data_IF_536641412654
#
_entry.id   IF_536641412654
#
_cell.length_a   1.000
_cell.length_b   1.000
_cell.length_c   1.000
_cell.angle_alpha   90.00
_cell.angle_beta   90.00
_cell.angle_gamma   90.00
#
_symmetry.space_group_name_H-M   'P 1'
#
loop_
_entity.id
_entity.type
_entity.pdbx_description
1 polymer ?
#
# COMPACT_ATOMS: atom_id res chain seq x y z
N UNK A 1 6.37 -15.51 13.49
CA UNK A 1 6.03 -14.07 13.33
C UNK A 1 4.97 -14.06 12.27
N UNK A 2 3.64 -13.71 12.68
CA UNK A 2 2.19 -13.85 11.87
C UNK A 2 2.19 -15.17 11.20
N UNK A 3 1.29 -15.76 11.55
CA UNK A 3 0.78 -16.95 11.24
C UNK A 3 -0.39 -17.13 9.66
N UNK A 4 -1.17 -15.60 9.93
CA UNK A 4 -2.07 -15.31 9.50
C UNK A 4 -2.54 -14.02 9.24
N UNK A 5 -3.27 -13.50 7.64
CA UNK A 5 -3.40 -12.35 7.76
C UNK A 5 -4.55 -11.55 8.96
N UNK A 6 -5.06 -12.07 9.45
CA UNK A 6 -5.52 -11.05 10.51
C UNK A 6 -4.76 -10.90 11.49
N UNK A 7 -3.70 -11.73 11.99
CA UNK A 7 -2.13 -11.24 12.78
C UNK A 7 -1.58 -10.10 12.21
N UNK A 8 -1.35 -10.09 10.80
CA UNK A 8 -0.69 -9.44 10.32
C UNK A 8 -1.36 -8.11 10.52
N UNK A 9 -2.66 -7.73 10.18
CA UNK A 9 -3.42 -6.80 10.03
C UNK A 9 -3.89 -6.23 11.65
N UNK A 10 -4.23 -6.92 12.65
CA UNK A 10 -4.42 -6.41 14.22
C UNK A 10 -2.62 -6.02 14.49
N UNK A 11 -1.45 -6.82 13.65
CA UNK A 11 -0.12 -6.02 14.10
C UNK A 11 0.41 -4.81 13.36
N UNK A 12 0.09 -4.85 12.85
CA UNK A 12 0.12 -3.62 11.49
C UNK A 12 -0.88 -2.28 11.70
N UNK A 13 -1.99 -2.61 12.34
CA UNK A 13 -3.17 -1.67 12.57
C UNK A 13 -2.06 -0.66 14.00
N UNK A 14 -1.93 -1.95 14.91
CA UNK A 14 -1.77 -1.01 16.19
C UNK A 14 -0.50 -0.06 15.86
N UNK A 15 0.82 -1.13 15.02
CA UNK A 15 2.06 -0.19 14.95
C UNK A 15 2.13 1.06 14.23
N UNK A 16 1.21 1.57 13.53
CA UNK A 16 1.40 2.07 12.52
C UNK A 16 1.31 3.24 12.92
N UNK A 17 0.29 3.66 13.17
CA UNK A 17 -0.44 4.96 13.92
C UNK A 17 0.76 5.53 15.37
N UNK A 18 1.30 4.26 15.93
CA UNK A 18 2.16 4.58 17.30
C UNK A 18 3.53 4.69 16.53
N UNK A 19 3.80 4.49 15.65
CA UNK A 19 4.81 4.67 14.90
C UNK A 19 5.21 5.91 13.68
N UNK A 20 4.42 6.78 13.64
CA UNK A 20 4.18 7.88 13.28
C UNK A 20 3.40 8.96 14.05
N UNK A 21 4.36 9.08 15.38
CA UNK A 21 3.49 9.64 16.51
C UNK A 21 2.77 10.10 16.47
N UNK A 22 1.71 9.43 16.64
CA UNK A 22 -0.13 9.60 16.45
C UNK A 22 -0.27 10.74 16.21
N UNK A 23 0.23 10.74 14.55
CA UNK A 23 0.02 12.16 13.51
C UNK A 23 -1.07 11.60 12.89
N UNK A 24 -2.33 12.25 12.77
CA UNK A 24 -3.51 11.71 11.86
C UNK A 24 -2.30 11.99 10.11
N UNK A 25 -2.03 13.23 10.08
CA UNK A 25 -1.25 13.98 8.77
C UNK A 25 -0.22 12.77 8.54
N UNK A 26 0.60 12.94 9.43
CA UNK A 26 1.69 11.63 8.79
C UNK A 26 1.32 10.50 8.47
N UNK A 27 0.23 9.69 9.45
CA UNK A 27 -0.55 8.39 9.06
C UNK A 27 -1.33 8.25 8.30
N UNK A 28 -2.13 8.78 7.59
CA UNK A 28 -2.96 8.76 6.26
C UNK A 28 -1.78 9.28 4.91
N UNK A 29 -0.78 10.18 5.42
CA UNK A 29 -0.19 10.65 4.25
C UNK A 29 0.77 9.27 4.17
N UNK A 30 1.85 9.04 4.95
CA UNK A 30 2.50 7.74 4.46
C UNK A 30 1.48 6.39 3.82
N UNK A 31 0.13 6.05 4.48
CA UNK A 31 -0.63 5.46 3.72
C UNK A 31 -0.40 5.75 2.00
N UNK A 32 -1.50 6.93 1.76
CA UNK A 32 -1.24 7.64 0.79
C UNK A 32 -0.17 7.41 -0.37
N UNK A 33 0.90 7.38 0.43
CA UNK A 33 2.37 7.61 -0.98
C UNK A 33 2.69 6.38 -1.06
N UNK A 34 2.43 5.57 0.01
CA UNK A 34 2.71 3.92 -0.11
C UNK A 34 1.22 3.11 -1.32
N UNK A 35 0.04 3.58 -1.06
CA UNK A 35 -0.53 3.41 -2.89
C UNK A 35 -0.34 3.98 -4.26
N UNK A 36 -0.06 5.70 -3.50
CA UNK A 36 0.60 5.89 -4.77
C UNK A 36 1.59 5.42 -5.36
N UNK A 37 3.17 4.79 -5.02
CA UNK A 37 4.30 4.16 -4.62
C UNK A 37 3.62 2.83 -5.96
N UNK A 38 2.86 1.80 -5.38
CA UNK A 38 3.01 0.38 -5.43
C UNK A 38 1.73 0.21 -6.06
N UNK A 39 0.50 0.67 -5.70
CA UNK A 39 -0.82 0.69 -6.13
C UNK A 39 -1.22 1.45 -7.38
N UNK A 40 -1.16 2.53 -7.50
CA UNK A 40 -1.37 3.56 -8.45
C UNK A 40 -0.73 3.06 -9.96
N UNK A 41 0.76 2.42 -10.66
CA UNK A 41 0.79 2.12 -11.12
C UNK A 41 0.45 0.72 -12.27
N UNK A 42 -0.22 -0.18 -11.19
CA UNK A 42 -1.10 -0.94 -11.87
C UNK A 42 -2.37 -0.65 -11.87
N UNK A 43 -3.22 0.00 -11.23
CA UNK A 43 -4.49 0.70 -11.40
C UNK A 43 -4.55 1.41 -12.96
N UNK A 44 -3.67 2.55 -11.96
CA UNK A 44 -4.23 3.03 -14.05
C UNK A 44 -3.64 2.64 -15.21
N UNK A 45 -2.60 1.35 -15.10
CA UNK A 45 -2.30 0.97 -15.80
C UNK A 45 -3.30 0.17 -16.71
N UNK A 46 -4.22 -0.34 -15.91
CA UNK A 46 -5.48 -1.33 -16.34
C UNK A 46 -6.85 -0.57 -16.66
N UNK A 47 -6.68 0.24 -15.92
CA UNK A 47 -7.86 1.68 -16.41
C UNK A 47 -7.54 2.13 -18.10
N UNK A 48 -6.28 2.79 -18.32
CA UNK A 48 -5.53 3.07 -19.50
C UNK A 48 -5.57 2.77 -20.33
N UNK A 49 -5.39 1.05 -20.32
CA UNK A 49 -5.20 -0.28 -21.36
C UNK A 49 -6.98 -0.56 -21.77
N UNK A 50 -8.18 0.00 -20.59
CA UNK A 50 -9.02 -0.42 -20.85
C UNK A 50 -9.70 0.70 -21.63
N UNK A 51 -9.36 2.33 -21.49
CA UNK A 51 -9.89 3.18 -22.39
C UNK A 51 -9.63 2.82 -23.16
N UNK A 52 -7.89 2.39 -23.80
CA UNK A 52 -7.33 2.27 -25.18
C UNK A 52 -8.35 2.48 -26.96
N UNK A 53 -9.65 1.05 -26.48
CA UNK A 53 -10.06 1.07 -27.76
C UNK A 53 -11.22 2.66 -28.00
N UNK A 54 -11.53 3.19 -26.74
CA UNK A 54 -12.43 4.30 -27.14
C UNK A 54 -11.66 5.40 -27.49
N UNK A 55 -10.30 5.90 -27.34
CA UNK A 55 -9.79 7.21 -27.41
C UNK A 55 -8.65 7.18 -28.47
N UNK A 56 -8.47 6.37 -29.25
CA UNK A 56 -7.29 5.91 -30.35
C UNK A 56 -7.10 6.83 -31.47
N UNK A 57 -6.86 7.22 -32.29
CA UNK A 57 -5.26 7.75 -31.89
C UNK A 57 -5.06 8.95 -31.21
N UNK A 58 -6.06 9.95 -30.63
CA UNK A 58 -5.83 11.11 -30.61
C UNK A 58 -5.38 11.50 -29.12
N UNK A 59 -5.83 10.61 -28.56
CA UNK A 59 -4.91 10.97 -26.82
C UNK A 59 -3.65 10.73 -26.25
N UNK A 60 -3.21 11.47 -26.53
CA UNK A 60 -1.70 11.69 -26.30
C UNK A 60 -1.11 11.52 -24.98
N UNK A 61 -2.41 12.00 -24.28
CA UNK A 61 -2.05 12.11 -22.78
C UNK A 61 -2.49 10.60 -21.90
N UNK A 62 -3.38 10.20 -22.70
CA UNK A 62 -3.90 8.68 -22.20
C UNK A 62 -2.17 8.18 -22.44
N UNK A 63 -1.57 8.13 -23.52
CA UNK A 63 -0.38 7.33 -23.91
C UNK A 63 0.26 7.67 -23.37
N UNK A 64 0.35 8.97 -22.90
CA UNK A 64 2.14 9.24 -21.17
C UNK A 64 1.46 8.59 -20.79
N UNK A 65 0.10 8.37 -19.85
CA UNK A 65 -0.37 8.07 -18.97
C UNK A 65 0.20 6.36 -18.83
N UNK A 66 0.14 5.84 -20.29
CA UNK A 66 0.05 4.15 -20.06
C UNK A 66 2.39 4.06 -20.16
N UNK A 67 3.19 5.19 -20.52
CA UNK A 67 4.31 5.33 -20.64
C UNK A 67 5.01 5.58 -19.09
N UNK A 68 4.23 6.33 -18.69
CA UNK A 68 4.89 6.73 -17.16
C UNK A 68 3.94 5.39 -15.96
N UNK A 69 3.10 4.68 -16.21
CA UNK A 69 3.08 3.46 -15.47
C UNK A 69 3.46 2.45 -15.76
N UNK A 70 4.19 2.40 -16.93
CA UNK A 70 5.38 1.22 -17.36
C UNK A 70 6.94 1.54 -16.88
N UNK A 71 7.28 2.51 -16.61
CA UNK A 71 7.94 3.35 -16.13
C UNK A 71 8.35 2.84 -14.57
N UNK A 72 7.15 3.10 -13.65
CA UNK A 72 7.07 3.12 -12.66
C UNK A 72 6.98 1.90 -12.20
N UNK A 73 6.38 0.70 -13.11
CA UNK A 73 6.47 -0.70 -13.08
C UNK A 73 7.67 -1.41 -13.21
N UNK A 74 8.40 -1.05 -14.33
CA UNK A 74 9.90 -1.13 -14.11
C UNK A 74 10.75 -0.61 -13.15
N UNK A 75 10.10 0.46 -12.44
CA UNK A 75 10.99 0.78 -10.81
C UNK A 75 11.30 -0.12 -10.28
N UNK A 76 9.91 -0.29 -9.79
CA UNK A 76 9.14 -1.33 -8.73
C UNK A 76 10.05 -2.94 -8.91
N UNK A 77 10.10 -3.51 -10.88
CA UNK A 77 11.00 -4.63 -10.42
C UNK A 77 12.19 -4.20 -10.41
N UNK A 78 12.94 -3.14 -10.78
CA UNK A 78 14.16 -2.81 -10.54
C UNK A 78 14.87 -3.20 -9.19
N UNK A 79 13.82 -2.49 -8.33
CA UNK A 79 14.10 -2.53 -7.16
C UNK A 79 13.80 -3.86 -6.60
N UNK A 80 13.09 -4.85 -6.88
CA UNK A 80 12.82 -5.73 -6.15
C UNK A 80 13.92 -6.73 -6.72
N UNK A 81 14.52 -7.07 -8.06
CA UNK A 81 15.49 -7.73 -8.58
C UNK A 81 17.10 -7.37 -7.86
N UNK A 82 16.47 -5.96 -7.41
CA UNK A 82 18.17 -5.79 -6.38
C UNK A 82 18.05 -6.12 -5.33
N UNK A 83 16.36 -6.51 -4.23
CA UNK A 83 16.28 -7.04 -3.31
C UNK A 83 16.76 -8.31 -3.28
N UNK A 84 16.02 -9.28 -4.30
CA UNK A 84 16.42 -10.48 -4.55
C UNK A 84 17.96 -10.82 -4.95
N UNK A 85 18.82 -10.23 -5.48
CA UNK A 85 20.31 -10.00 -5.33
C UNK A 85 21.02 -10.24 -3.69
N UNK A 86 20.45 -8.93 -3.47
CA UNK A 86 20.87 -9.09 -1.93
C UNK A 86 20.27 -9.84 -0.74
N UNK A 87 19.04 -10.36 -0.63
CA UNK A 87 18.39 -11.13 0.27
C UNK A 87 18.00 -12.71 0.05
N UNK A 88 18.14 -13.08 -1.93
CA UNK A 88 17.88 -14.28 -1.79
C UNK A 88 16.23 -14.13 -1.76
N UNK A 89 15.49 -13.02 -1.44
CA UNK A 89 13.84 -13.16 -1.75
C UNK A 89 13.46 -13.86 -3.53
N UNK A 90 12.58 -14.59 -3.44
CA UNK A 90 12.05 -14.94 -4.68
C UNK A 90 11.23 -13.44 -4.98
N UNK A 91 10.71 -13.88 -6.76
CA UNK A 91 10.51 -12.64 -7.39
C UNK A 91 8.83 -13.66 -7.57
N UNK A 92 8.24 -15.00 -7.25
CA UNK A 92 6.96 -15.14 -7.97
C UNK A 92 5.47 -14.32 -7.70
N UNK A 93 5.67 -13.59 -6.69
CA UNK A 93 4.66 -12.81 -6.03
C UNK A 93 5.16 -11.13 -5.99
N UNK A 94 5.65 -10.91 -6.82
CA UNK A 94 5.94 -9.26 -7.11
C UNK A 94 4.91 -8.60 -7.54
N UNK A 95 4.13 -8.96 -8.86
CA UNK A 95 2.69 -8.27 -8.23
C UNK A 95 1.37 -8.24 -7.79
N UNK A 96 2.07 -8.67 -6.91
CA UNK A 96 0.95 -8.49 -5.70
C UNK A 96 1.83 -7.71 -5.07
N UNK A 97 2.75 -6.35 -5.07
CA UNK A 97 2.59 -5.07 -4.96
C UNK A 97 1.91 -4.25 -4.96
N UNK A 98 1.34 -4.29 -5.81
CA UNK A 98 -0.07 -3.50 -6.20
C UNK A 98 -1.23 -4.17 -5.10
N UNK A 99 -1.54 -5.14 -4.65
CA UNK A 99 -2.28 -5.64 -3.96
C UNK A 99 -2.06 -5.06 -2.07
N UNK A 100 -0.62 -5.21 -2.19
CA UNK A 100 -0.03 -5.01 -0.87
C UNK A 100 0.05 -3.55 -0.03
N UNK A 101 0.17 -2.66 -1.50
CA UNK A 101 -0.06 -1.24 -1.40
C UNK A 101 -1.54 -0.77 -0.63
N UNK A 102 -2.69 -1.25 -1.17
CA UNK A 102 -3.98 -1.09 -0.80
C UNK A 102 -4.21 -1.60 0.36
N UNK A 103 -3.89 -2.66 0.71
CA UNK A 103 -3.70 -3.39 2.25
C UNK A 103 -3.03 -2.40 3.07
N UNK A 104 -1.95 -2.26 2.84
CA UNK A 104 -1.10 -0.96 3.35
C UNK A 104 -1.67 0.11 3.47
N UNK A 105 -2.34 1.07 3.04
CA UNK A 105 -3.79 1.74 2.90
C UNK A 105 -4.71 1.66 3.63
N UNK A 106 -5.18 0.33 3.44
CA UNK A 106 -6.31 -0.02 4.83
C UNK A 106 -6.15 0.28 5.85
N UNK A 107 -4.72 -0.24 6.00
CA UNK A 107 -4.09 -0.93 7.50
C UNK A 107 -4.20 0.75 7.63
N UNK A 108 -3.52 1.63 7.68
CA UNK A 108 -3.19 2.96 7.35
C UNK A 108 -4.46 3.64 7.85
N UNK A 109 -5.55 3.83 7.30
CA UNK A 109 -7.09 4.35 7.91
C UNK A 109 -6.99 3.86 8.85
N UNK A 110 -7.13 1.90 9.14
CA UNK A 110 -7.71 1.39 10.40
C UNK A 110 -7.23 1.64 11.59
N UNK A 111 -5.84 1.54 11.35
CA UNK A 111 -4.73 2.11 12.46
C UNK A 111 -5.23 3.47 13.07
N UNK A 112 -5.56 4.46 12.47
CA UNK A 112 -6.17 5.84 12.56
C UNK A 112 -7.15 5.76 13.43
N UNK A 113 -8.43 5.14 12.66
CA UNK A 113 -9.52 4.43 13.29
C UNK A 113 -9.67 4.44 14.59
N UNK A 114 -9.42 3.11 14.51
CA UNK A 114 -9.01 2.14 15.73
C UNK A 114 -8.16 2.99 17.05
N UNK A 115 -7.18 3.77 17.09
CA UNK A 115 -6.48 4.49 17.80
C UNK A 115 -7.23 5.50 17.86
N UNK A 116 -8.10 6.76 17.05
CA UNK A 116 -9.15 7.19 17.48
C UNK A 116 -10.14 6.88 18.49
N UNK A 117 -10.59 5.90 18.30
CA UNK A 117 -12.31 5.21 18.31
C UNK A 117 -12.02 4.02 19.73
N UNK A 118 -10.74 3.60 20.28
CA UNK A 118 -10.62 2.24 21.00
C UNK A 118 -11.62 1.13 20.39
N UNK A 119 -12.19 1.40 19.18
CA UNK A 119 -12.60 -0.02 18.63
C UNK A 119 -11.79 -0.61 18.39
N UNK A 120 -11.44 -1.89 18.53
CA UNK A 120 -11.17 -3.15 17.83
C UNK A 120 -9.39 -2.87 17.90
N UNK A 121 -9.13 -2.03 19.22
CA UNK A 121 -7.65 -1.78 19.40
C UNK A 121 -7.48 -2.78 19.96
N UNK A 122 -6.95 -4.14 19.55
CA UNK A 122 -6.03 -5.30 20.85
C UNK A 122 -5.17 -5.56 20.07
N UNK A 123 -4.35 -6.60 20.56
CA UNK A 123 -3.18 -6.98 20.50
C UNK A 123 -3.01 -8.59 21.22
N UNK A 124 -3.37 -9.91 20.47
CA UNK A 124 -3.57 -11.06 20.72
C UNK A 124 -4.50 -10.62 21.74
N UNK A 125 -5.83 -10.26 21.60
CA UNK A 125 -7.19 -10.44 22.03
C UNK A 125 -6.94 -9.73 23.56
N UNK A 126 -6.20 -8.76 23.49
CA UNK A 126 -6.28 -7.96 24.82
C UNK A 126 -6.61 -6.23 23.73
N UNK A 127 -7.53 -5.93 24.58
CA UNK A 127 -7.67 -4.46 24.51
C UNK A 127 -6.73 -3.36 24.92
N UNK A 128 -6.13 -2.66 24.28
CA UNK A 128 -5.25 -1.91 24.21
C UNK A 128 -5.97 -0.47 24.57
N UNK A 129 -5.64 0.33 25.92
CA UNK A 129 -5.46 1.75 26.42
C UNK A 129 -5.10 2.40 25.68
N UNK A 130 -5.93 3.38 24.71
CA UNK A 130 -5.76 4.59 24.44
C UNK A 130 -5.82 5.46 25.29
N UNK A 131 -4.37 5.93 25.41
CA UNK A 131 -3.74 6.94 26.35
C UNK A 131 -3.87 7.95 25.58
N UNK A 132 -5.13 8.81 25.98
CA UNK A 132 -5.20 10.21 25.00
C UNK A 132 -3.96 10.98 25.12
N UNK A 133 -3.85 11.48 25.26
CA UNK A 133 -2.69 12.80 25.88
C UNK A 133 -2.70 14.06 24.92
#
# INVERSE_FOLDING_TARGET
MYTDLSSVWEGWSKNWFLALDRNIAKALGAGVVVVIMFSSPWLLLFVSLALLPIHLPQDQFLLLTIVACLVGLGLQLSLRVWVRRQFLLPLKYYWLAGIGGLLVGAIAANSVWCSLTGIGWTWKGRPLKVNVH
#
